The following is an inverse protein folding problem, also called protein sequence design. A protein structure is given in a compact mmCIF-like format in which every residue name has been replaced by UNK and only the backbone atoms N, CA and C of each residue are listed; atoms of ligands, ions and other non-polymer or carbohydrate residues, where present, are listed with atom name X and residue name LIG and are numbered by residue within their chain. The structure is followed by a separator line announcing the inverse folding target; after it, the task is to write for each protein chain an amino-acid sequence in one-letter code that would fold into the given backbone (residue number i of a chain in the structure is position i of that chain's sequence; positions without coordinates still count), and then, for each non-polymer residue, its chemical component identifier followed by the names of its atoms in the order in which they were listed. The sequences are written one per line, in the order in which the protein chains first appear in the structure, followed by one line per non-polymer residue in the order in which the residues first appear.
data_IF_969075350825
#
_entry.id   IF_969075350825
#
_cell.length_a   1.000
_cell.length_b   1.000
_cell.length_c   1.000
_cell.angle_alpha   90.00
_cell.angle_beta   90.00
_cell.angle_gamma   90.00
#
_symmetry.space_group_name_H-M   'P 1'
#
loop_
_entity.id
_entity.type
_entity.pdbx_description
1 polymer ?
#
# COMPACT_ATOMS: atom_id res chain seq x y z
N UNK A 1 -16.34 -5.80 73.47
CA UNK A 1 -16.03 -7.06 73.69
C UNK A 1 -14.80 -7.73 73.91
N UNK A 2 -14.06 -7.73 74.74
CA UNK A 2 -12.64 -8.40 74.95
C UNK A 2 -12.26 -9.94 74.31
N UNK A 3 -11.66 -9.50 73.21
CA UNK A 3 -11.35 -10.53 72.47
C UNK A 3 -10.52 -11.80 73.25
N UNK A 4 -10.95 -12.93 73.35
CA UNK A 4 -10.03 -13.74 74.24
C UNK A 4 -8.53 -13.64 73.65
N UNK A 5 -7.62 -14.47 73.86
CA UNK A 5 -6.27 -14.00 74.04
C UNK A 5 -5.77 -14.78 72.53
N UNK A 6 -6.10 -15.78 72.92
CA UNK A 6 -6.24 -16.45 71.45
C UNK A 6 -6.72 -16.19 70.04
N UNK A 7 -7.91 -15.38 70.48
CA UNK A 7 -8.62 -14.94 68.96
C UNK A 7 -8.07 -13.77 68.54
N UNK A 8 -7.06 -12.67 69.79
CA UNK A 8 -6.37 -11.64 69.50
C UNK A 8 -5.02 -11.93 68.73
N UNK A 9 -4.22 -13.17 69.50
CA UNK A 9 -3.60 -13.59 68.70
C UNK A 9 -3.20 -13.76 67.22
N UNK A 10 -4.05 -14.52 66.96
CA UNK A 10 -4.42 -14.80 65.60
C UNK A 10 -5.28 -13.80 64.32
N UNK A 11 -5.81 -12.55 64.94
CA UNK A 11 -6.10 -11.58 64.19
C UNK A 11 -4.96 -11.04 63.93
N UNK A 12 -4.22 -10.64 64.84
CA UNK A 12 -2.95 -9.61 64.70
C UNK A 12 -2.29 -10.80 64.20
N UNK A 13 -1.53 -12.21 63.94
CA UNK A 13 -0.86 -12.40 63.36
C UNK A 13 -1.10 -12.39 61.70
N UNK A 14 -2.99 -12.90 61.32
CA UNK A 14 -3.12 -13.38 60.29
C UNK A 14 -3.29 -12.37 59.38
N UNK A 15 -3.61 -10.80 59.65
CA UNK A 15 -4.44 -10.25 59.55
C UNK A 15 -3.33 -9.43 58.70
N UNK A 16 -1.68 -8.86 58.79
CA UNK A 16 -0.92 -8.38 58.60
C UNK A 16 -0.46 -9.41 57.31
N UNK A 17 -0.42 -10.64 57.49
CA UNK A 17 -0.15 -12.16 56.32
C UNK A 17 -0.95 -12.07 55.41
N UNK A 18 -2.39 -11.57 55.50
CA UNK A 18 -3.37 -11.61 54.34
C UNK A 18 -2.79 -10.10 53.63
N UNK A 19 -2.00 -9.14 54.34
CA UNK A 19 -2.22 -7.72 53.71
C UNK A 19 -0.89 -7.79 53.06
N UNK A 20 0.32 -8.62 53.49
CA UNK A 20 1.76 -8.84 52.87
C UNK A 20 1.11 -9.67 51.76
N UNK A 21 0.55 -10.97 51.68
CA UNK A 21 0.60 -11.61 50.61
C UNK A 21 -0.42 -11.13 49.15
N UNK A 22 -1.97 -10.15 49.73
CA UNK A 22 -2.36 -9.34 48.81
C UNK A 22 -1.43 -8.10 47.93
N UNK A 23 -0.66 -7.35 48.58
CA UNK A 23 -0.10 -6.47 48.45
C UNK A 23 1.05 -7.84 47.39
N UNK A 24 1.63 -8.17 47.35
CA UNK A 24 2.42 -9.22 47.26
C UNK A 24 1.55 -9.52 45.30
N UNK A 25 0.74 -10.06 45.81
CA UNK A 25 0.06 -10.63 44.52
C UNK A 25 -0.44 -9.65 43.92
N UNK A 26 -1.17 -8.38 44.42
CA UNK A 26 -1.56 -7.01 43.53
C UNK A 26 -0.45 -6.63 42.71
N UNK A 27 1.33 -6.46 43.45
CA UNK A 27 1.95 -6.71 42.38
C UNK A 27 2.25 -7.44 41.67
N UNK A 28 2.61 -8.47 41.75
CA UNK A 28 2.85 -9.79 41.11
C UNK A 28 1.58 -9.70 39.60
N UNK A 29 0.29 -9.63 39.97
CA UNK A 29 -0.84 -9.40 38.88
C UNK A 29 -0.40 -7.95 37.59
N UNK A 30 0.01 -6.74 38.76
CA UNK A 30 0.78 -5.21 38.16
C UNK A 30 1.90 -5.75 37.02
N UNK A 31 2.66 -6.53 36.91
CA UNK A 31 3.62 -6.31 36.50
C UNK A 31 3.40 -7.59 34.90
N UNK A 32 2.88 -9.01 35.84
CA UNK A 32 2.76 -9.69 34.65
C UNK A 32 1.83 -8.69 33.61
N UNK A 33 0.69 -8.25 33.90
CA UNK A 33 -0.03 -7.69 33.02
C UNK A 33 0.99 -6.82 31.96
N UNK A 34 1.62 -5.67 32.55
CA UNK A 34 2.56 -4.90 31.95
C UNK A 34 3.14 -5.93 31.23
N UNK A 35 3.87 -6.80 31.12
CA UNK A 35 4.93 -7.35 30.80
C UNK A 35 3.76 -8.29 29.40
N UNK A 36 3.16 -8.92 29.77
CA UNK A 36 1.70 -9.19 28.93
C UNK A 36 1.54 -8.41 27.77
N UNK A 37 1.02 -7.27 28.38
CA UNK A 37 1.02 -5.99 26.98
C UNK A 37 2.23 -5.74 26.11
N UNK A 38 3.15 -5.82 26.75
CA UNK A 38 4.89 -5.22 25.86
C UNK A 38 5.18 -6.58 25.23
N UNK A 39 4.60 -7.73 25.53
CA UNK A 39 5.16 -8.85 24.50
C UNK A 39 4.63 -8.74 23.47
N UNK A 40 2.93 -7.99 23.83
CA UNK A 40 1.82 -8.05 22.66
C UNK A 40 2.32 -7.17 21.45
N UNK A 41 2.78 -5.85 22.32
CA UNK A 41 3.39 -5.06 21.67
C UNK A 41 4.33 -5.65 20.13
N UNK A 42 5.33 -5.67 21.07
CA UNK A 42 6.60 -6.49 20.03
C UNK A 42 6.28 -7.63 18.73
N UNK A 43 5.09 -8.45 19.53
CA UNK A 43 5.16 -9.15 18.90
C UNK A 43 4.15 -8.91 17.52
N UNK A 44 2.91 -7.99 17.68
CA UNK A 44 2.10 -7.12 16.83
C UNK A 44 3.26 -6.51 15.50
N UNK A 45 4.02 -6.11 16.09
CA UNK A 45 5.69 -5.12 15.81
C UNK A 45 6.46 -5.86 14.68
N UNK A 46 6.59 -6.96 15.10
CA UNK A 46 6.96 -8.19 14.30
C UNK A 46 6.15 -8.85 13.13
N UNK A 47 5.39 -8.96 13.34
CA UNK A 47 3.77 -9.31 12.69
C UNK A 47 3.81 -8.19 11.13
N UNK A 48 4.01 -6.66 11.65
CA UNK A 48 3.95 -5.63 10.74
C UNK A 48 4.80 -5.67 9.67
N UNK A 49 6.08 -5.64 10.67
CA UNK A 49 7.42 -5.91 9.75
C UNK A 49 7.19 -6.95 8.69
N UNK A 50 6.90 -8.13 8.99
CA UNK A 50 7.20 -9.44 8.75
C UNK A 50 5.61 -8.91 7.24
N UNK A 51 4.69 -8.55 7.48
CA UNK A 51 3.97 -8.35 6.56
C UNK A 51 4.06 -7.10 5.88
N UNK A 52 4.70 -6.38 5.89
CA UNK A 52 5.56 -5.23 5.07
C UNK A 52 6.10 -5.85 3.97
N UNK A 53 7.98 -6.78 4.99
CA UNK A 53 8.37 -7.68 4.17
C UNK A 53 7.72 -8.39 2.94
N UNK A 54 6.35 -9.07 3.50
CA UNK A 54 5.72 -9.55 1.98
C UNK A 54 4.98 -8.75 1.55
N UNK A 55 4.68 -7.90 1.78
CA UNK A 55 3.66 -6.94 0.89
C UNK A 55 4.67 -5.98 -0.50
N UNK A 56 6.14 -5.68 0.07
CA UNK A 56 7.32 -5.09 -0.58
C UNK A 56 7.46 -6.39 -1.39
N UNK A 57 7.37 -7.36 -1.34
CA UNK A 57 8.04 -8.91 -1.78
C UNK A 57 6.99 -8.85 -3.00
N UNK A 58 5.80 -8.91 -3.08
CA UNK A 58 4.77 -8.67 -3.66
C UNK A 58 4.80 -7.55 -4.49
N UNK A 59 5.19 -6.45 -4.13
CA UNK A 59 5.33 -5.93 -5.45
C UNK A 59 6.39 -5.32 -5.97
N UNK A 60 7.60 -5.96 -5.96
CA UNK A 60 8.80 -6.05 -6.62
C UNK A 60 8.89 -6.23 -7.71
N UNK A 61 7.88 -7.58 -8.24
CA UNK A 61 8.05 -8.09 -9.60
C UNK A 61 7.27 -6.78 -10.48
N UNK A 62 6.04 -6.58 -10.17
CA UNK A 62 5.10 -5.19 -10.65
C UNK A 62 6.02 -4.33 -11.08
N UNK A 63 6.99 -3.75 -10.11
CA UNK A 63 7.76 -2.23 -10.59
C UNK A 63 8.63 -2.97 -11.42
N UNK A 64 9.60 -3.99 -11.53
CA UNK A 64 10.16 -4.68 -12.43
C UNK A 64 9.70 -4.83 -13.83
N UNK A 65 8.59 -4.96 -13.83
CA UNK A 65 8.08 -4.97 -15.59
C UNK A 65 7.61 -4.07 -15.59
N UNK A 66 7.76 -2.82 -15.15
CA UNK A 66 7.25 -1.51 -15.95
C UNK A 66 8.73 -1.01 -15.90
N UNK A 67 9.90 -1.54 -15.26
CA UNK A 67 11.27 -0.80 -15.09
C UNK A 67 11.82 -1.39 -16.68
N UNK A 68 11.50 -3.26 -16.94
CA UNK A 68 11.22 -3.70 -18.28
C UNK A 68 11.06 -3.15 -19.49
N UNK A 69 9.88 -2.43 -19.48
CA UNK A 69 9.17 -2.10 -20.47
C UNK A 69 9.94 -0.22 -20.60
N UNK A 70 10.45 0.31 -19.53
CA UNK A 70 11.07 1.26 -19.82
C UNK A 70 12.36 1.44 -20.63
N UNK A 71 13.29 0.53 -20.07
CA UNK A 71 14.64 0.22 -20.39
C UNK A 71 14.87 -0.52 -22.06
N UNK A 72 13.50 -1.40 -22.17
CA UNK A 72 13.19 -2.10 -23.86
C UNK A 72 12.95 -0.86 -24.42
N UNK A 73 12.19 0.67 -24.48
CA UNK A 73 11.57 1.08 -24.90
C UNK A 73 12.95 2.57 -25.53
N UNK A 74 14.19 2.07 -24.24
CA UNK A 74 15.66 2.66 -24.16
C UNK A 74 16.51 2.65 -25.52
N UNK A 75 16.24 1.47 -25.55
CA UNK A 75 17.44 0.44 -25.68
C UNK A 75 17.09 0.08 -27.13
N UNK A 76 15.88 0.60 -27.27
CA UNK A 76 15.41 0.08 -29.34
C UNK A 76 15.59 1.37 -30.17
N UNK A 77 16.65 0.47 -31.17
CA UNK A 77 16.81 1.68 -31.97
C UNK A 77 15.61 2.19 -33.05
N UNK A 78 14.70 1.19 -32.98
CA UNK A 78 13.03 1.62 -33.61
C UNK A 78 12.36 1.13 -32.87
N UNK A 79 11.24 2.00 -32.24
CA UNK A 79 9.98 1.93 -32.00
C UNK A 79 8.72 1.52 -33.21
N UNK A 80 8.54 -0.09 -32.55
CA UNK A 80 7.36 -0.48 -33.88
C UNK A 80 5.67 -0.21 -32.93
N UNK A 81 5.35 -0.13 -33.22
CA UNK A 81 3.52 0.42 -32.54
C UNK A 81 2.97 -1.07 -32.22
N UNK A 82 2.94 -1.65 -32.88
CA UNK A 82 2.49 -3.29 -32.89
C UNK A 82 3.47 -4.46 -31.69
N UNK A 83 4.64 -3.78 -31.81
CA UNK A 83 5.38 -4.64 -31.00
C UNK A 83 5.78 -3.88 -29.67
N UNK A 84 4.94 -2.49 -29.53
CA UNK A 84 4.99 -2.21 -28.04
C UNK A 84 3.67 -3.00 -27.40
N UNK A 85 2.45 -2.93 -28.20
CA UNK A 85 1.16 -3.89 -27.79
C UNK A 85 1.69 -4.94 -27.34
N UNK A 86 2.11 -5.75 -28.15
CA UNK A 86 2.39 -7.54 -28.37
C UNK A 86 3.15 -7.42 -26.63
N UNK A 87 4.52 -6.49 -26.59
CA UNK A 87 5.11 -6.66 -25.12
C UNK A 87 4.09 -6.41 -24.55
N UNK A 88 3.41 -5.47 -23.95
CA UNK A 88 2.53 -4.94 -23.10
C UNK A 88 0.86 -6.39 -22.98
N UNK A 89 0.94 -6.99 -23.84
CA UNK A 89 -0.63 -7.92 -23.84
C UNK A 89 0.83 -9.22 -23.51
N UNK A 90 1.78 -9.48 -23.41
CA UNK A 90 2.51 -10.85 -22.98
C UNK A 90 2.98 -10.33 -21.76
N UNK A 91 2.98 -9.22 -21.25
CA UNK A 91 3.74 -8.92 -19.50
C UNK A 91 1.52 -9.04 -19.35
N UNK A 92 0.73 -8.42 -19.28
CA UNK A 92 -0.52 -8.27 -19.14
C UNK A 92 -0.69 -9.83 -18.58
N UNK A 93 -0.98 -10.59 -19.82
CA UNK A 93 -1.56 -11.82 -19.49
C UNK A 93 -0.60 -12.65 -19.06
N UNK A 94 0.79 -12.65 -18.79
CA UNK A 94 1.45 -13.61 -18.29
C UNK A 94 1.58 -13.47 -16.70
N UNK A 95 1.16 -11.93 -16.15
CA UNK A 95 1.20 -11.32 -14.88
C UNK A 95 -0.64 -11.15 -14.73
N UNK A 96 -1.39 -12.14 -13.27
CA UNK A 96 -2.25 -11.88 -13.29
C UNK A 96 -2.74 -11.00 -12.32
N UNK A 97 -1.64 -10.36 -11.36
CA UNK A 97 -1.84 -9.35 -10.52
C UNK A 97 -1.51 -7.85 -11.31
N UNK A 98 -1.00 -7.92 -12.60
CA UNK A 98 -0.78 -6.88 -13.33
C UNK A 98 -2.43 -6.36 -13.78
N UNK A 99 -2.94 -5.29 -13.46
CA UNK A 99 -4.42 -4.94 -14.04
C UNK A 99 -4.17 -4.56 -15.65
N UNK A 100 -3.23 -3.49 -15.80
CA UNK A 100 -2.63 -2.98 -17.08
C UNK A 100 -1.38 -2.59 -17.09
N UNK A 101 -0.72 -2.48 -18.38
CA UNK A 101 0.57 -1.68 -18.64
C UNK A 101 0.51 -0.56 -19.77
N UNK A 102 0.79 0.64 -19.47
CA UNK A 102 1.28 1.72 -20.78
C UNK A 102 2.19 1.93 -21.33
N UNK A 103 3.11 2.43 -22.44
CA UNK A 103 3.85 3.23 -22.43
C UNK A 103 3.48 4.73 -22.95
N UNK A 104 3.47 5.77 -21.99
CA UNK A 104 3.11 6.51 -22.74
C UNK A 104 4.29 7.48 -22.90
N UNK A 105 4.03 8.27 -24.50
CA UNK A 105 5.23 9.23 -24.76
C UNK A 105 5.02 10.37 -24.20
N UNK A 106 6.10 11.41 -24.68
CA UNK A 106 5.88 12.86 -24.34
C UNK A 106 5.42 13.05 -25.67
N UNK A 107 4.70 14.62 -25.77
CA UNK A 107 4.64 14.75 -27.09
C UNK A 107 5.53 14.90 -28.20
N UNK A 108 5.24 14.74 -29.34
CA UNK A 108 6.24 14.26 -30.79
C UNK A 108 7.32 13.41 -30.26
N UNK A 109 6.90 12.44 -29.73
CA UNK A 109 8.43 11.34 -29.75
C UNK A 109 8.22 10.31 -30.18
N UNK A 110 7.27 9.78 -30.28
CA UNK A 110 6.48 8.20 -30.74
C UNK A 110 6.68 8.68 -32.06
N UNK A 111 6.07 9.73 -32.97
CA UNK A 111 5.33 9.81 -34.42
C UNK A 111 5.42 11.48 -34.23
N UNK A 112 5.92 12.35 -35.69
CA UNK A 112 5.38 13.46 -35.81
C UNK A 112 4.14 13.65 -36.14
N UNK A 113 3.32 12.99 -36.94
CA UNK A 113 2.17 12.74 -37.76
C UNK A 113 1.10 12.48 -35.81
N UNK A 114 1.61 12.20 -35.03
CA UNK A 114 1.03 11.61 -33.79
C UNK A 114 1.06 12.64 -32.55
N UNK A 115 0.69 13.54 -31.99
CA UNK A 115 1.23 14.62 -30.87
C UNK A 115 1.31 13.34 -29.81
N UNK A 116 0.42 13.09 -29.17
CA UNK A 116 0.16 11.94 -27.92
C UNK A 116 -0.14 10.44 -28.24
N UNK A 117 1.00 9.78 -27.88
CA UNK A 117 0.49 8.27 -27.80
C UNK A 117 0.41 7.62 -26.54
N UNK A 118 0.18 6.83 -26.33
CA UNK A 118 -0.22 6.07 -24.71
C UNK A 118 -0.62 4.95 -24.93
N UNK A 119 -0.15 3.81 -25.60
CA UNK A 119 -0.47 2.31 -26.05
C UNK A 119 -0.56 1.95 -24.56
N UNK A 120 -1.87 0.95 -23.99
CA UNK A 120 -2.59 0.49 -22.94
C UNK A 120 -3.14 -0.54 -23.45
N UNK A 121 -2.78 -1.58 -22.31
CA UNK A 121 -3.04 -2.51 -22.36
C UNK A 121 -3.49 -2.98 -20.67
N UNK A 122 -4.82 -3.96 -20.76
CA UNK A 122 -5.46 -4.00 -19.75
C UNK A 122 -7.01 -4.93 -19.56
N UNK A 123 -6.57 -5.77 -18.62
CA UNK A 123 -7.48 -6.77 -18.04
C UNK A 123 -9.34 -6.12 -17.73
N UNK A 124 -9.64 -7.01 -19.04
CA UNK A 124 -11.37 -6.64 -17.85
C UNK A 124 -12.15 -8.20 -18.90
N UNK A 125 -13.09 -8.09 -17.52
CA UNK A 125 -13.69 -9.65 -17.47
C UNK A 125 -13.31 -10.93 -18.01
N UNK A 126 -11.82 -10.99 -17.80
CA UNK A 126 -10.88 -11.85 -18.31
C UNK A 126 -10.11 -12.25 -19.90
N UNK A 127 -10.63 -10.75 -20.61
CA UNK A 127 -9.77 -10.66 -21.76
C UNK A 127 -8.97 -9.02 -21.54
N UNK A 128 -8.04 -9.67 -22.83
CA UNK A 128 -7.12 -8.57 -22.76
C UNK A 128 -7.52 -7.76 -23.51
N UNK A 129 -7.31 -6.07 -23.45
CA UNK A 129 -7.66 -5.41 -24.28
C UNK A 129 -6.73 -4.35 -24.52
N UNK A 130 -6.65 -3.65 -26.24
CA UNK A 130 -5.97 -2.85 -26.15
C UNK A 130 -6.43 -1.55 -26.46
N UNK A 131 -5.75 -0.13 -25.95
CA UNK A 131 -6.33 1.02 -26.04
C UNK A 131 -5.20 1.91 -26.06
N UNK A 132 -5.35 2.74 -26.89
CA UNK A 132 -4.46 4.43 -27.04
C UNK A 132 -5.08 5.13 -25.96
N UNK A 133 -4.33 5.64 -25.15
CA UNK A 133 -5.20 6.81 -23.63
C UNK A 133 -5.36 7.73 -24.21
N UNK A 134 -3.98 8.26 -25.29
CA UNK A 134 -4.34 9.90 -25.95
C UNK A 134 -5.18 10.28 -26.70
N UNK A 135 -6.10 9.22 -27.65
CA UNK A 135 -7.35 8.76 -28.55
C UNK A 135 -8.03 8.72 -28.09
N UNK A 136 -8.28 7.31 -27.07
CA UNK A 136 -9.86 6.88 -26.67
C UNK A 136 -9.87 7.28 -25.52
N UNK A 137 -9.55 7.94 -24.26
CA UNK A 137 -9.60 7.94 -22.84
C UNK A 137 -9.19 9.46 -22.89
N UNK A 138 -8.66 9.91 -22.61
CA UNK A 138 -8.17 11.22 -22.02
C UNK A 138 -6.63 11.78 -22.41
N UNK A 139 -6.79 13.31 -22.21
CA UNK A 139 -5.47 14.19 -22.32
C UNK A 139 -4.10 13.59 -20.80
N UNK A 140 -3.48 12.99 -20.84
CA UNK A 140 -2.40 12.71 -19.61
C UNK A 140 -1.67 13.53 -19.42
N UNK A 141 -1.69 14.47 -20.42
CA UNK A 141 -0.41 15.74 -20.19
C UNK A 141 -1.04 16.88 -19.98
N UNK A 142 -2.28 16.82 -19.58
CA UNK A 142 -3.38 18.28 -19.04
C UNK A 142 -3.10 18.93 -17.55
N UNK A 143 -2.10 18.03 -17.06
CA UNK A 143 -2.05 18.18 -15.16
C UNK A 143 -3.10 17.56 -14.28
N UNK A 144 -3.79 16.69 -15.11
CA UNK A 144 -4.99 16.20 -14.24
C UNK A 144 -4.11 14.63 -13.29
N UNK A 145 -3.50 14.08 -14.31
CA UNK A 145 -2.86 12.27 -14.05
C UNK A 145 -1.66 12.29 -13.14
N UNK A 146 -2.02 11.81 -12.18
CA UNK A 146 -0.85 11.78 -10.76
C UNK A 146 0.29 11.14 -11.40
N UNK A 147 -0.16 9.75 -12.16
CA UNK A 147 0.59 9.07 -12.17
C UNK A 147 1.73 9.28 -13.41
N UNK A 148 1.02 10.51 -14.23
CA UNK A 148 2.12 11.24 -14.95
C UNK A 148 2.80 12.33 -14.44
N UNK A 149 2.16 12.84 -14.44
CA UNK A 149 2.32 14.25 -13.01
C UNK A 149 3.22 14.33 -12.65
N UNK A 150 3.90 13.45 -11.89
CA UNK A 150 4.85 12.74 -10.16
C UNK A 150 5.91 12.42 -11.18
N UNK A 151 5.94 11.66 -11.89
CA UNK A 151 6.83 11.01 -12.83
C UNK A 151 7.86 12.52 -13.60
N UNK A 152 7.25 13.00 -14.44
CA UNK A 152 7.11 13.86 -15.24
C UNK A 152 8.25 15.11 -13.73
N UNK A 153 7.48 15.45 -13.17
CA UNK A 153 8.22 16.38 -11.94
C UNK A 153 9.33 15.85 -11.45
N UNK A 154 9.37 14.70 -11.05
CA UNK A 154 10.48 14.22 -10.28
C UNK A 154 11.70 13.67 -11.00
N UNK A 155 11.51 13.24 -12.38
CA UNK A 155 12.31 12.46 -13.49
C UNK A 155 12.86 10.98 -12.73
N UNK A 156 11.90 10.51 -11.46
CA UNK A 156 12.06 8.92 -10.65
C UNK A 156 11.36 8.13 -10.87
N UNK A 157 10.96 7.08 -11.08
CA UNK A 157 9.75 5.87 -10.83
C UNK A 157 9.15 6.15 -9.12
N UNK A 158 7.87 6.33 -9.59
CA UNK A 158 7.09 6.59 -8.45
C UNK A 158 5.80 5.82 -8.36
N UNK A 159 5.07 5.19 -7.06
CA UNK A 159 4.08 4.99 -7.10
C UNK A 159 2.79 6.00 -7.11
N UNK A 160 1.58 6.39 -7.82
CA UNK A 160 0.56 7.06 -7.40
C UNK A 160 -0.16 6.55 -6.40
N UNK A 161 -0.78 7.31 -5.72
CA UNK A 161 -1.75 7.65 -5.25
C UNK A 161 -3.16 6.74 -5.21
N UNK A 162 -3.91 6.25 -4.74
CA UNK A 162 -5.39 5.51 -5.36
C UNK A 162 -6.12 6.81 -6.23
N UNK A 163 -6.64 5.92 -6.88
CA UNK A 163 -7.37 6.79 -8.27
C UNK A 163 -7.95 6.19 -8.89
N UNK A 164 -9.08 6.45 -9.61
CA UNK A 164 -9.96 5.71 -10.45
C UNK A 164 -9.54 6.14 -11.77
N UNK A 165 -9.22 5.23 -12.59
CA UNK A 165 -8.69 5.39 -13.88
C UNK A 165 -10.06 5.47 -15.25
N UNK A 166 -10.88 6.88 -15.27
CA UNK A 166 -11.96 7.38 -16.29
C UNK A 166 -11.60 7.37 -17.08
N UNK A 167 -12.13 6.61 -18.07
CA UNK A 167 -11.98 6.81 -19.55
C UNK A 167 -11.04 5.66 -19.89
N UNK A 168 -10.14 4.96 -19.51
CA UNK A 168 -8.98 3.95 -19.78
C UNK A 168 -9.42 2.83 -19.60
N UNK A 169 -8.64 2.20 -17.78
CA UNK A 169 -8.77 1.35 -17.35
C UNK A 169 -10.21 1.44 -16.29
N UNK A 170 -10.89 2.59 -16.57
CA UNK A 170 -12.13 2.10 -15.52
C UNK A 170 -11.83 1.56 -14.50
N UNK A 171 -11.28 1.58 -13.64
CA UNK A 171 -11.06 1.14 -12.32
C UNK A 171 -10.03 1.49 -11.55
N UNK A 172 -10.69 1.37 -9.79
CA UNK A 172 -9.80 2.27 -8.64
C UNK A 172 -8.25 1.11 -8.90
N UNK A 173 -7.53 1.79 -9.16
CA UNK A 173 -6.01 1.43 -8.72
C UNK A 173 -4.64 2.16 -8.51
N UNK A 174 -3.41 1.80 -8.24
CA UNK A 174 -2.69 2.71 -8.13
C UNK A 174 -1.87 2.47 -9.28
N UNK A 175 -0.65 2.83 -9.55
CA UNK A 175 -0.05 3.00 -10.99
C UNK A 175 1.46 2.79 -10.64
N UNK A 176 2.24 2.13 -10.47
CA UNK A 176 3.72 2.42 -10.78
C UNK A 176 4.25 2.86 -12.00
N UNK A 177 5.26 4.15 -12.16
CA UNK A 177 5.45 4.81 -13.31
C UNK A 177 6.89 5.24 -13.48
N UNK A 178 7.61 4.76 -14.40
CA UNK A 178 8.69 4.84 -14.37
C UNK A 178 9.26 5.44 -15.74
N UNK A 179 9.86 6.50 -15.06
CA UNK A 179 10.33 7.44 -17.06
C UNK A 179 11.04 6.83 -17.47
N UNK A 180 11.04 7.03 -18.78
CA UNK A 180 12.42 6.73 -19.89
C UNK A 180 13.35 7.49 -20.20
N UNK A 181 14.03 7.28 -21.27
CA UNK A 181 15.43 8.46 -21.64
C UNK A 181 16.13 7.92 -22.98
N UNK A 182 15.99 8.85 -24.12
CA UNK A 182 17.19 8.05 -25.02
C UNK A 182 17.68 9.42 -25.26
N UNK A 183 18.94 9.51 -25.52
CA UNK A 183 20.35 10.54 -25.73
C UNK A 183 20.34 10.98 -24.31
N UNK A 184 20.08 10.80 -23.20
CA UNK A 184 19.88 11.37 -21.80
C UNK A 184 18.65 12.66 -22.13
N UNK A 185 17.69 12.77 -22.73
CA UNK A 185 16.92 13.33 -22.69
C UNK A 185 15.19 12.78 -22.13
N UNK A 186 14.60 13.07 -21.52
CA UNK A 186 13.29 11.91 -21.44
C UNK A 186 12.77 11.89 -21.93
N UNK A 187 11.78 10.23 -22.50
CA UNK A 187 11.05 10.66 -24.02
C UNK A 187 9.55 10.00 -23.38
N UNK A 188 9.13 9.49 -21.92
CA UNK A 188 7.95 9.23 -21.82
C UNK A 188 7.82 8.68 -20.47
N UNK A 189 7.24 7.96 -20.24
CA UNK A 189 6.80 7.59 -18.63
C UNK A 189 6.15 6.17 -18.97
N UNK A 190 6.97 4.79 -18.69
CA UNK A 190 6.18 3.00 -18.50
C UNK A 190 5.37 2.93 -17.51
N UNK A 191 4.49 2.11 -17.59
CA UNK A 191 3.57 2.31 -16.12
C UNK A 191 2.51 0.62 -16.21
N UNK A 192 2.58 0.40 -14.92
CA UNK A 192 1.88 -0.81 -14.40
C UNK A 192 1.16 -0.58 -13.52
N UNK A 193 -0.08 -1.13 -13.65
CA UNK A 193 -1.27 -0.57 -12.92
C UNK A 193 -1.70 -1.70 -12.11
N UNK A 194 -2.10 -1.76 -10.50
CA UNK A 194 -2.67 -2.87 -9.78
C UNK A 194 -3.86 -2.36 -9.36
N UNK A 195 -4.40 -2.97 -9.69
CA UNK A 195 -6.42 -2.85 -9.35
C UNK A 195 -6.62 -3.26 -7.87
N UNK A 196 -7.01 -2.56 -6.95
CA UNK A 196 -7.32 -2.20 -6.03
C UNK A 196 -8.06 -3.25 -5.01
N UNK A 197 -9.30 -3.32 -5.62
CA UNK A 197 -10.57 -4.48 -5.73
C UNK A 197 -9.67 -6.13 -5.69
N UNK A 198 -8.84 -6.02 -6.55
CA UNK A 198 -8.12 -7.38 -6.63
C UNK A 198 -6.62 -7.76 -5.94
N UNK A 199 -6.22 -7.04 -5.33
CA UNK A 199 -4.79 -7.02 -4.58
C UNK A 199 -5.02 -8.36 -3.29
N UNK A 200 -6.18 -7.96 -2.93
CA UNK A 200 -6.40 -8.77 -1.22
C UNK A 200 -6.70 -10.46 -2.19
N UNK A 201 -6.76 -10.82 -3.69
CA UNK A 201 -7.08 -12.28 -4.09
C UNK A 201 -5.68 -13.04 -4.51
N UNK A 202 -4.63 -12.24 -4.64
CA UNK A 202 -3.58 -12.45 -4.97
C UNK A 202 -2.21 -12.29 -3.84
N UNK A 203 -2.49 -11.04 -2.68
CA UNK A 203 -1.45 -11.35 -1.16
C UNK A 203 -2.37 -12.35 -0.35
N UNK A 204 -1.55 -13.46 -0.21
CA UNK A 204 -1.54 -14.56 0.57
C UNK A 204 -0.71 -14.61 1.78
N UNK A 205 -1.24 -13.81 2.74
CA UNK A 205 -0.42 -13.55 4.20
C UNK A 205 -0.76 -14.56 5.08
N UNK A 206 0.10 -15.42 5.16
CA UNK A 206 0.15 -16.46 6.48
C UNK A 206 -0.31 -16.09 7.96
N UNK A 207 -1.34 -17.14 8.45
CA UNK A 207 -1.94 -17.03 9.84
C UNK A 207 -2.89 -16.00 9.89
N UNK A 208 -3.72 -15.48 9.36
CA UNK A 208 -4.52 -14.25 9.05
C UNK A 208 -5.74 -14.95 8.43
N UNK A 209 -6.78 -15.32 9.57
CA UNK A 209 -7.65 -15.58 8.94
C UNK A 209 -8.68 -14.32 9.37
N UNK A 210 -9.76 -14.00 7.94
CA UNK A 210 -10.59 -12.97 7.97
C UNK A 210 -9.87 -11.54 7.99
N UNK A 211 -8.90 -11.10 6.70
CA UNK A 211 -8.26 -10.17 6.90
C UNK A 211 -8.57 -8.47 7.42
N UNK A 212 -8.17 -8.52 8.78
CA UNK A 212 -8.19 -7.32 9.62
C UNK A 212 -7.10 -6.81 9.32
N UNK A 213 -6.18 -6.80 8.26
CA UNK A 213 -5.01 -6.11 7.80
C UNK A 213 -5.58 -4.66 7.14
N UNK A 214 -4.98 -3.56 7.14
CA UNK A 214 -5.18 -2.30 6.32
C UNK A 214 -3.70 -2.27 6.09
N UNK A 215 -3.58 -1.99 4.21
CA UNK A 215 -2.69 -0.93 4.08
C UNK A 215 -2.73 0.41 3.53
N UNK A 216 -2.14 0.87 3.56
CA UNK A 216 -2.10 2.47 3.60
C UNK A 216 -1.03 2.67 2.56
N UNK A 217 -1.80 4.08 1.73
CA UNK A 217 -0.73 4.54 0.86
C UNK A 217 -0.16 5.87 1.63
N UNK A 218 0.98 6.20 1.46
CA UNK A 218 1.88 7.27 2.29
C UNK A 218 1.32 8.41 2.50
N UNK A 219 0.19 8.64 1.72
CA UNK A 219 -0.73 9.87 1.93
C UNK A 219 -1.43 9.55 3.33
N UNK A 220 -2.16 8.33 3.75
CA UNK A 220 -2.76 7.75 4.39
C UNK A 220 -4.18 6.91 3.83
N UNK A 221 -4.21 7.20 2.23
CA UNK A 221 -5.45 6.30 1.87
C UNK A 221 -5.02 4.39 2.14
N UNK A 222 -6.53 4.20 1.50
CA UNK A 222 -6.87 3.00 2.21
C UNK A 222 -6.09 2.23 0.77
N UNK A 223 -5.64 0.86 0.63
CA UNK A 223 -4.67 0.50 -0.77
C UNK A 223 -5.68 -1.26 -0.69
N UNK A 224 -5.47 -1.64 1.13
CA UNK A 224 -5.79 -3.41 1.15
C UNK A 224 -7.34 -3.02 2.30
N UNK A 225 -7.91 -3.48 2.49
CA UNK A 225 -8.59 -3.32 3.11
C UNK A 225 -9.71 -4.60 3.34
N UNK A 226 -10.37 -5.10 4.70
CA UNK A 226 -11.06 -5.97 4.67
C UNK A 226 -12.45 -5.80 3.57
N UNK A 227 -12.89 -4.99 4.05
CA UNK A 227 -14.27 -3.87 2.84
C UNK A 227 -13.43 -3.22 2.18
N UNK A 228 -13.96 -3.66 0.57
CA UNK A 228 -13.84 -2.96 -0.45
C UNK A 228 -14.51 -1.64 -0.60
N UNK A 229 -15.34 -1.27 0.31
CA UNK A 229 -15.81 0.21 0.35
C UNK A 229 -14.98 0.94 0.56
N UNK A 230 -14.05 0.41 1.77
CA UNK A 230 -12.91 1.68 1.60
C UNK A 230 -11.82 1.99 0.93
N UNK A 231 -11.72 0.85 0.23
CA UNK A 231 -10.51 1.53 -0.97
C UNK A 231 -10.59 2.35 -1.50
N UNK A 232 -9.66 3.71 -1.60
CA UNK A 232 -9.06 4.42 -1.98
C UNK A 232 -9.71 5.76 -0.83
N UNK A 233 -10.51 5.45 0.20
CA UNK A 233 -10.93 6.47 0.85
C UNK A 233 -9.81 6.97 1.94
N UNK A 234 -9.56 8.04 2.60
CA UNK A 234 -9.12 8.06 3.76
C UNK A 234 -8.76 7.66 4.93
N UNK A 235 -7.77 7.48 5.45
CA UNK A 235 -7.89 6.83 7.00
C UNK A 235 -8.29 7.87 8.02
N UNK A 236 -8.53 8.76 7.64
CA UNK A 236 -8.88 10.14 8.90
C UNK A 236 -10.25 9.83 8.61
N UNK A 237 -11.08 9.55 7.30
CA UNK A 237 -12.50 10.07 7.02
C UNK A 237 -12.79 8.81 7.78
N UNK A 238 -12.51 7.63 7.59
CA UNK A 238 -13.09 6.41 8.50
C UNK A 238 -13.03 6.51 10.29
N UNK A 239 -11.88 7.11 10.58
CA UNK A 239 -11.57 7.64 11.90
C UNK A 239 -12.97 8.45 12.76
N UNK A 240 -13.25 9.47 11.84
CA UNK A 240 -14.07 10.56 12.18
C UNK A 240 -15.59 9.80 12.25
N UNK A 241 -15.77 8.96 11.00
CA UNK A 241 -16.70 8.40 10.68
C UNK A 241 -17.70 7.49 11.92
N UNK A 242 -16.40 6.93 12.48
CA UNK A 242 -16.86 5.61 13.79
C UNK A 242 -16.27 6.53 14.93
N UNK A 243 -16.27 7.32 15.28
CA UNK A 243 -15.47 7.82 16.30
C UNK A 243 -14.74 7.37 17.23
N UNK A 244 -13.84 6.65 17.12
CA UNK A 244 -12.68 6.04 17.34
C UNK A 244 -11.69 6.30 18.51
N UNK A 245 -12.26 6.23 19.81
CA UNK A 245 -11.27 6.70 20.49
C UNK A 245 -9.58 6.46 19.98
N UNK A 246 -8.76 6.86 19.17
CA UNK A 246 -7.49 6.83 18.91
C UNK A 246 -6.61 6.71 20.16
N UNK A 247 -5.80 5.78 20.70
CA UNK A 247 -5.25 5.90 21.26
C UNK A 247 -4.32 5.39 20.47
N UNK A 248 -3.02 6.27 20.28
CA UNK A 248 -2.27 6.42 19.28
C UNK A 248 -0.94 5.44 20.23
N UNK A 249 -0.34 4.16 19.94
CA UNK A 249 0.49 3.38 20.57
C UNK A 249 1.13 3.66 19.52
N UNK A 250 2.32 5.37 19.53
CA UNK A 250 3.04 5.17 18.60
C UNK A 250 4.37 4.42 19.38
N UNK A 251 4.86 3.16 18.44
CA UNK A 251 5.98 2.42 19.18
C UNK A 251 7.19 3.31 18.18
N UNK A 252 8.03 3.56 19.31
CA UNK A 252 9.07 4.59 19.60
C UNK A 252 9.63 5.20 18.21
N UNK A 253 9.83 4.28 17.08
CA UNK A 253 10.40 4.28 16.01
C UNK A 253 9.68 5.13 14.83
N UNK A 254 7.97 5.11 15.08
CA UNK A 254 6.96 5.83 13.74
C UNK A 254 6.93 7.06 14.03
N UNK A 255 7.53 7.60 15.26
CA UNK A 255 7.02 9.12 15.40
C UNK A 255 7.43 10.28 14.67
N UNK A 256 8.05 9.67 13.58
CA UNK A 256 9.21 10.96 13.16
C UNK A 256 8.28 10.78 11.76
N UNK A 257 7.94 9.33 11.59
CA UNK A 257 6.95 9.33 10.14
C UNK A 257 5.27 10.20 9.97
N UNK A 258 4.97 9.82 10.88
CA UNK A 258 3.60 10.66 11.02
C UNK A 258 3.58 12.09 11.29
N UNK A 259 4.46 12.76 11.59
CA UNK A 259 4.23 14.25 11.70
C UNK A 259 5.09 14.93 10.98
N UNK A 260 5.40 14.37 9.80
CA UNK A 260 5.91 14.71 8.19
C UNK A 260 4.44 14.44 7.39
N UNK A 261 4.17 13.38 7.65
CA UNK A 261 2.65 12.82 6.90
C UNK A 261 1.70 14.09 7.14
N UNK A 262 0.82 14.67 8.45
CA UNK A 262 0.79 16.04 8.48
C UNK A 262 0.10 17.14 8.35
N UNK A 263 1.52 17.55 7.85
CA UNK A 263 2.03 18.87 7.00
C UNK A 263 1.76 18.52 5.81
#
# INVERSE_FOLDING_TARGET
MKLSFRKAILVYILLPIIILFSAFAINNMLTIKHEALQRVENHMTDLVISYAGIFDGFLRPIESAAIINASLVEESEKLIEENIYKILELQVENNPIIYGAAIAFLPNQFSVDQQLFSPYVYRKNGQIIRMDIATQGYDYTDGTWAWWNNVIATGKAVWSEPYFDEGAGNMLMSTYAVPFFKDSKLWGVATVDIALNEISNHIHIPGIKGQDIMVLSSTGKIILHRDKKELGKSIFDLIEERSLDIQIIIGSDQKDELEETKA
#
